data_IF_616911515928
#
_entry.id   IF_616911515928
#
_cell.length_a   1.000
_cell.length_b   1.000
_cell.length_c   1.000
_cell.angle_alpha   90.00
_cell.angle_beta   90.00
_cell.angle_gamma   90.00
#
_symmetry.space_group_name_H-M   'P 1'
#
loop_
_entity.id
_entity.type
_entity.pdbx_description
1 polymer ?
#
# COMPACT_ATOMS: atom_id res chain seq x y z
N UNK A 1 -51.92 -4.97 -3.38
CA UNK A 1 -50.37 -5.55 -3.14
C UNK A 1 -50.52 -6.42 -4.25
N UNK A 2 -49.27 -5.90 -5.50
CA UNK A 2 -49.29 -6.52 -6.61
C UNK A 2 -47.92 -7.41 -6.99
N UNK A 3 -48.42 -8.66 -7.36
CA UNK A 3 -47.02 -9.85 -7.24
C UNK A 3 -45.88 -8.91 -7.77
N UNK A 4 -44.62 -9.39 -6.98
CA UNK A 4 -43.21 -9.14 -7.16
C UNK A 4 -42.36 -9.87 -8.51
N UNK A 5 -42.71 -9.38 -9.41
CA UNK A 5 -42.24 -10.26 -10.88
C UNK A 5 -40.63 -10.82 -10.40
N UNK A 6 -39.88 -11.70 -10.45
CA UNK A 6 -38.98 -12.33 -10.32
C UNK A 6 -37.71 -11.71 -10.80
N UNK A 7 -36.52 -11.53 -10.20
CA UNK A 7 -35.23 -10.66 -10.98
C UNK A 7 -34.92 -11.71 -11.99
N UNK A 8 -34.17 -11.62 -12.83
CA UNK A 8 -33.73 -12.71 -14.16
C UNK A 8 -32.25 -12.48 -13.62
N UNK A 9 -32.16 -14.00 -13.78
CA UNK A 9 -31.07 -14.36 -13.74
C UNK A 9 -29.66 -13.61 -14.17
N UNK A 10 -28.32 -13.12 -13.40
CA UNK A 10 -27.53 -12.35 -14.08
C UNK A 10 -26.91 -13.63 -14.81
N UNK A 11 -27.05 -12.99 -16.21
CA UNK A 11 -26.05 -14.05 -16.98
C UNK A 11 -24.52 -14.27 -16.91
N UNK A 12 -24.08 -15.39 -17.23
CA UNK A 12 -23.00 -16.39 -16.68
C UNK A 12 -21.76 -15.15 -17.97
N UNK A 13 -21.17 -14.53 -17.32
CA UNK A 13 -20.19 -13.68 -17.99
C UNK A 13 -19.48 -12.40 -17.47
N UNK A 14 -20.57 -11.72 -16.76
CA UNK A 14 -20.35 -10.15 -15.84
C UNK A 14 -19.10 -10.24 -14.56
N UNK A 15 -19.70 -11.43 -14.19
CA UNK A 15 -18.24 -11.35 -13.11
C UNK A 15 -16.72 -12.31 -13.27
N UNK A 16 -16.46 -12.68 -14.70
CA UNK A 16 -15.47 -12.74 -15.41
C UNK A 16 -14.77 -11.28 -15.49
N UNK A 17 -15.83 -10.12 -16.51
CA UNK A 17 -15.07 -9.08 -16.47
C UNK A 17 -14.27 -8.24 -15.93
N UNK A 18 -14.65 -7.84 -14.41
CA UNK A 18 -13.97 -7.76 -13.25
C UNK A 18 -12.82 -8.28 -12.63
N UNK A 19 -12.68 -9.22 -12.98
CA UNK A 19 -11.63 -10.15 -12.43
C UNK A 19 -10.08 -9.80 -13.44
N UNK A 20 -10.79 -9.58 -14.41
CA UNK A 20 -9.75 -9.47 -15.43
C UNK A 20 -8.66 -8.13 -15.59
N UNK A 21 -9.62 -7.15 -15.28
CA UNK A 21 -9.19 -5.58 -14.95
C UNK A 21 -8.33 -5.67 -13.79
N UNK A 22 -8.91 -6.21 -12.67
CA UNK A 22 -7.81 -6.24 -11.57
C UNK A 22 -6.47 -6.81 -11.34
N UNK A 23 -5.93 -7.40 -12.28
CA UNK A 23 -4.32 -7.65 -12.76
C UNK A 23 -3.79 -6.85 -13.64
N UNK A 24 -4.01 -6.11 -14.66
CA UNK A 24 -3.89 -4.88 -15.55
C UNK A 24 -2.98 -4.24 -15.06
N UNK A 25 -1.63 -4.20 -15.37
CA UNK A 25 -0.34 -2.99 -15.30
C UNK A 25 -0.04 -2.56 -16.73
N UNK A 26 0.22 -0.98 -16.81
CA UNK A 26 0.06 -0.43 -17.94
C UNK A 26 1.96 0.30 -16.90
N UNK A 27 3.02 0.04 -17.66
CA UNK A 27 3.83 1.04 -16.75
C UNK A 27 4.17 1.06 -15.98
N UNK A 28 4.19 0.30 -14.83
CA UNK A 28 4.27 -0.03 -13.50
C UNK A 28 2.93 0.55 -12.63
N UNK A 29 1.97 1.09 -13.33
CA UNK A 29 0.15 1.49 -12.88
C UNK A 29 -0.71 0.36 -12.79
N UNK A 30 -1.09 0.01 -11.88
CA UNK A 30 -1.87 -0.74 -11.16
C UNK A 30 -3.14 -0.58 -11.62
N UNK A 31 -4.26 -1.35 -12.47
CA UNK A 31 -5.51 -0.92 -13.02
C UNK A 31 -6.63 -1.00 -11.93
N UNK A 32 -6.35 -1.67 -10.51
CA UNK A 32 -6.95 -1.52 -9.48
C UNK A 32 -7.09 -0.59 -8.34
N UNK A 33 -6.35 0.19 -8.99
CA UNK A 33 -5.58 1.18 -7.74
C UNK A 33 -6.45 2.65 -8.52
N UNK A 34 -6.92 3.76 -7.69
CA UNK A 34 -6.72 5.26 -8.27
C UNK A 34 -5.42 6.03 -8.26
N UNK A 35 -4.94 5.94 -10.07
CA UNK A 35 -3.45 7.11 -9.84
C UNK A 35 -3.86 8.60 -9.45
N UNK A 36 -2.87 8.59 -8.11
CA UNK A 36 -3.18 10.37 -8.16
C UNK A 36 -1.33 9.96 -7.94
N UNK A 37 -0.67 10.82 -8.94
CA UNK A 37 0.82 10.87 -9.08
C UNK A 37 1.47 12.02 -8.23
N UNK A 38 2.17 11.11 -7.85
CA UNK A 38 3.50 12.30 -6.59
C UNK A 38 4.74 12.37 -7.52
N UNK A 39 5.18 13.72 -7.03
CA UNK A 39 6.46 13.83 -7.91
C UNK A 39 7.90 13.60 -7.14
N UNK A 40 7.50 13.24 -5.80
CA UNK A 40 8.33 12.53 -4.73
C UNK A 40 8.37 10.95 -5.58
N UNK A 41 9.80 10.79 -6.66
CA UNK A 41 10.08 9.43 -6.83
C UNK A 41 11.50 9.77 -7.53
N UNK A 42 12.09 8.38 -7.59
CA UNK A 42 13.00 8.67 -8.70
C UNK A 42 13.01 7.20 -9.65
N UNK A 43 14.29 7.27 -10.21
CA UNK A 43 14.89 5.82 -10.61
C UNK A 43 15.36 4.91 -9.61
N UNK A 44 15.21 3.83 -10.11
CA UNK A 44 15.90 2.62 -8.91
C UNK A 44 16.94 3.20 -9.45
N UNK A 45 18.06 1.94 -9.04
CA UNK A 45 19.77 1.78 -9.47
C UNK A 45 19.43 0.69 -10.69
N UNK A 46 20.40 0.42 -11.69
CA UNK A 46 19.99 0.18 -13.00
C UNK A 46 20.38 -1.60 -12.26
N UNK A 47 19.49 -2.04 -12.46
CA UNK A 47 19.44 -3.88 -12.74
C UNK A 47 18.77 -4.16 -11.27
N UNK A 48 18.64 -3.18 -10.31
CA UNK A 48 17.74 -3.51 -9.28
C UNK A 48 16.53 -4.25 -8.96
N UNK A 49 16.62 -5.22 -9.05
CA UNK A 49 15.36 -5.89 -8.98
C UNK A 49 14.11 -5.39 -7.81
N UNK A 50 13.53 -5.33 -7.96
CA UNK A 50 11.78 -5.48 -7.14
C UNK A 50 11.50 -6.39 -6.17
N UNK A 51 12.15 -6.80 -4.87
CA UNK A 51 12.12 -8.26 -4.02
C UNK A 51 11.49 -8.26 -3.13
N UNK A 52 11.23 -6.50 -2.26
CA UNK A 52 10.89 -6.19 -1.17
C UNK A 52 8.94 -5.71 -0.89
N UNK A 53 8.58 -5.88 -0.23
CA UNK A 53 7.10 -4.60 0.48
C UNK A 53 7.48 -4.52 2.00
N UNK A 54 7.26 -3.37 2.29
CA UNK A 54 7.60 -2.37 3.12
C UNK A 54 5.88 -2.39 3.15
N UNK A 55 5.31 -2.70 4.40
CA UNK A 55 4.48 -2.31 5.08
C UNK A 55 4.49 -0.74 5.84
N UNK A 56 3.62 0.26 6.01
CA UNK A 56 3.33 1.37 6.68
C UNK A 56 2.50 1.72 7.44
N UNK A 57 2.03 2.42 8.28
CA UNK A 57 0.92 3.10 8.43
C UNK A 57 0.96 4.63 8.96
N UNK A 58 -0.12 5.02 8.08
CA UNK A 58 -0.60 6.48 7.99
C UNK A 58 -1.85 6.75 8.37
N UNK A 59 -1.84 8.07 9.00
CA UNK A 59 -3.53 8.71 9.22
C UNK A 59 -2.83 10.44 9.20
N UNK A 60 -3.99 11.12 8.62
CA UNK A 60 -3.35 12.42 8.74
C UNK A 60 -4.74 12.95 8.94
N UNK A 61 -4.78 14.15 9.89
CA UNK A 61 -4.35 14.48 11.79
C UNK A 61 -4.29 12.42 12.10
N UNK A 62 -2.92 12.61 13.19
CA UNK A 62 -3.06 11.10 13.47
C UNK A 62 -4.29 10.55 14.49
N UNK A 63 -4.83 9.33 13.90
CA UNK A 63 -5.78 8.70 14.21
C UNK A 63 -7.01 9.07 14.06
N UNK A 64 -7.04 10.07 12.35
CA UNK A 64 -8.26 10.67 11.78
C UNK A 64 -8.20 10.07 10.40
N UNK A 65 -8.95 9.27 9.65
CA UNK A 65 -9.38 8.82 8.45
C UNK A 65 -10.47 9.53 7.55
N UNK A 66 -10.92 8.99 6.47
CA UNK A 66 -11.34 9.19 5.45
C UNK A 66 -10.81 10.82 4.70
N UNK A 67 -10.11 11.36 4.81
CA UNK A 67 -9.55 12.35 4.37
C UNK A 67 -8.46 12.40 3.15
N UNK A 68 -8.20 13.69 2.79
CA UNK A 68 -7.30 13.52 1.88
C UNK A 68 -5.54 14.30 2.18
N UNK A 69 -5.10 14.21 3.03
CA UNK A 69 -4.22 15.09 3.96
C UNK A 69 -3.07 14.32 3.37
N UNK A 70 -3.38 12.89 3.56
CA UNK A 70 -2.30 11.45 2.83
C UNK A 70 -2.04 11.98 1.24
N UNK A 71 -2.78 11.85 0.47
CA UNK A 71 -2.69 12.39 -0.28
C UNK A 71 -1.85 13.93 -0.99
N UNK A 72 -2.28 14.66 0.15
CA UNK A 72 -1.70 16.29 0.07
C UNK A 72 -0.14 15.88 0.66
N UNK A 73 0.14 15.08 1.62
CA UNK A 73 1.87 15.21 1.81
C UNK A 73 2.58 14.60 0.58
N UNK A 74 1.63 13.39 -0.04
CA UNK A 74 2.49 12.79 -1.00
C UNK A 74 2.88 13.33 -2.11
N UNK A 75 1.93 14.34 -2.42
CA UNK A 75 2.07 15.32 -3.54
C UNK A 75 2.50 16.92 -3.73
N UNK A 76 3.17 16.92 -2.10
CA UNK A 76 3.72 18.13 -1.46
C UNK A 76 2.67 19.66 -1.58
N UNK A 77 1.39 18.82 -1.41
CA UNK A 77 0.06 20.16 -1.56
C UNK A 77 -0.35 20.21 0.15
N UNK A 78 0.11 19.18 0.90
CA UNK A 78 -0.03 19.93 2.50
C UNK A 78 -0.13 20.62 3.08
N UNK A 79 -1.44 21.51 3.23
CA UNK A 79 -1.23 23.01 4.16
C UNK A 79 -0.96 23.00 5.48
N UNK A 80 0.10 22.80 5.83
CA UNK A 80 0.68 22.87 7.03
C UNK A 80 0.22 23.56 8.58
N UNK A 81 -0.83 24.93 8.10
CA UNK A 81 -1.21 25.73 9.28
C UNK A 81 -2.48 24.66 9.14
N UNK A 82 -3.67 23.96 8.76
CA UNK A 82 -4.44 23.05 8.93
C UNK A 82 -4.73 22.35 10.13
N UNK A 83 -3.33 21.79 10.77
CA UNK A 83 -3.65 20.69 12.31
C UNK A 83 -2.19 21.03 12.76
N UNK A 84 -1.95 21.18 13.72
CA UNK A 84 -0.38 21.28 14.91
C UNK A 84 0.19 20.18 14.63
N UNK A 85 -0.41 19.05 14.58
CA UNK A 85 0.39 17.76 13.40
C UNK A 85 1.27 17.71 12.71
N UNK A 86 1.14 18.64 11.65
CA UNK A 86 1.11 19.03 10.54
C UNK A 86 2.75 19.42 9.98
N UNK A 87 2.95 20.43 11.36
CA UNK A 87 4.26 21.17 11.67
C UNK A 87 5.73 20.26 11.06
N UNK A 88 5.75 19.24 11.79
CA UNK A 88 6.66 17.80 12.09
C UNK A 88 6.93 17.76 10.80
N UNK A 89 5.93 17.87 9.76
CA UNK A 89 5.60 17.40 8.21
C UNK A 89 6.22 18.01 7.12
N UNK A 90 6.59 19.42 7.37
CA UNK A 90 6.46 20.96 6.49
C UNK A 90 8.02 20.52 6.08
N UNK A 91 7.88 20.66 4.66
CA UNK A 91 9.06 20.30 3.79
C UNK A 91 9.56 18.98 3.54
N UNK A 92 9.01 18.04 3.98
CA UNK A 92 9.46 16.65 3.72
C UNK A 92 8.78 16.59 2.22
N UNK A 93 9.84 15.91 1.46
CA UNK A 93 9.37 14.91 0.29
C UNK A 93 9.02 13.70 0.74
N UNK A 94 8.15 13.21 0.92
CA UNK A 94 7.88 11.61 0.75
C UNK A 94 6.74 11.08 -0.09
N UNK A 95 6.92 10.10 0.09
CA UNK A 95 5.58 9.24 -1.07
C UNK A 95 6.00 7.54 -0.98
N UNK A 96 4.43 6.72 -1.25
CA UNK A 96 4.58 5.35 -1.12
C UNK A 96 4.37 5.09 -2.31
N UNK A 97 4.08 3.65 -2.60
CA UNK A 97 3.58 3.40 -4.42
C UNK A 97 2.23 3.59 -3.76
N UNK A 98 1.45 3.07 -2.88
CA UNK A 98 -0.11 2.92 -2.64
C UNK A 98 -0.06 3.13 -1.57
N UNK A 99 -1.56 3.72 -1.26
CA UNK A 99 -2.55 3.40 0.13
C UNK A 99 -3.65 3.26 -0.04
N UNK A 100 -3.71 1.85 0.94
CA UNK A 100 -5.18 1.42 1.42
C UNK A 100 -5.70 1.44 2.62
N UNK A 101 -6.91 2.51 1.85
CA UNK A 101 -7.90 3.06 2.72
C UNK A 101 -8.68 1.86 3.51
N UNK A 102 -9.16 2.79 4.61
CA UNK A 102 -9.90 1.55 5.91
C UNK A 102 -11.17 1.19 4.82
N UNK A 103 -11.70 1.72 3.91
CA UNK A 103 -12.76 0.90 3.50
C UNK A 103 -12.54 -0.06 2.39
N UNK A 104 -11.19 -0.19 2.37
CA UNK A 104 -10.31 -1.31 1.39
C UNK A 104 -9.90 -0.57 -0.37
N UNK A 105 -10.19 0.87 -0.26
CA UNK A 105 -10.00 1.46 -1.44
C UNK A 105 -8.34 1.74 -1.35
N UNK A 106 -7.76 1.55 -2.82
CA UNK A 106 -6.66 1.54 -3.33
C UNK A 106 -6.21 2.96 -3.67
N UNK A 107 -5.17 3.58 -3.69
CA UNK A 107 -4.82 4.38 -4.70
C UNK A 107 -3.27 4.53 -4.79
N UNK A 108 -3.09 5.01 -6.05
CA UNK A 108 -1.44 4.34 -6.12
C UNK A 108 -0.69 5.70 -6.53
N UNK A 109 0.55 6.29 -5.88
CA UNK A 109 0.96 7.32 -6.09
C UNK A 109 2.22 7.73 -7.02
N UNK A 110 2.94 6.78 -6.87
CA UNK A 110 4.16 6.26 -7.29
C UNK A 110 3.90 5.02 -8.32
N UNK A 111 4.48 4.90 -9.86
CA UNK A 111 4.75 4.09 -10.69
C UNK A 111 5.64 2.48 -10.05
N UNK A 112 5.07 1.34 -9.88
CA UNK A 112 5.75 0.17 -9.30
C UNK A 112 7.58 -0.08 -9.92
N UNK A 113 7.36 0.65 -11.08
CA UNK A 113 8.85 0.39 -11.98
C UNK A 113 9.85 1.60 -11.07
N UNK A 114 9.59 2.94 -10.19
CA UNK A 114 9.98 3.84 -10.49
C UNK A 114 10.38 3.35 -8.51
N UNK A 115 11.04 4.48 -8.24
CA UNK A 115 11.41 4.24 -6.58
C UNK A 115 10.59 5.31 -5.67
N UNK A 116 9.76 5.14 -4.92
CA UNK A 116 8.95 5.71 -3.81
C UNK A 116 9.55 6.59 -2.84
N UNK A 117 9.73 6.84 -2.32
CA UNK A 117 10.41 7.38 -0.76
C UNK A 117 9.71 7.42 0.24
N UNK A 118 9.96 6.16 0.55
CA UNK A 118 9.32 5.45 1.75
C UNK A 118 9.87 5.08 2.90
N UNK A 119 11.20 4.35 3.20
CA UNK A 119 11.67 4.12 3.88
C UNK A 119 12.57 4.75 4.87
N UNK A 120 13.18 5.79 3.94
CA UNK A 120 14.12 6.53 4.55
C UNK A 120 15.59 5.74 4.72
N UNK A 121 16.58 5.67 5.89
CA UNK A 121 17.47 5.31 6.29
C UNK A 121 17.34 3.52 7.47
N UNK A 122 17.13 2.77 6.39
CA UNK A 122 16.86 1.07 6.18
C UNK A 122 17.52 0.30 5.57
N UNK A 123 17.32 -0.82 6.41
CA UNK A 123 18.25 -2.18 6.13
C UNK A 123 17.21 -3.37 5.97
N UNK A 124 17.35 -4.02 5.00
CA UNK A 124 16.65 -5.57 5.21
C UNK A 124 17.80 -6.62 4.88
N UNK A 125 18.09 -7.75 5.48
CA UNK A 125 18.91 -8.66 5.61
C UNK A 125 20.43 -8.13 4.88
N UNK A 126 20.67 -7.41 5.40
CA UNK A 126 22.18 -6.94 5.33
C UNK A 126 22.14 -5.95 4.06
N UNK A 127 21.42 -5.11 3.35
CA UNK A 127 20.99 -4.30 2.15
C UNK A 127 20.09 -3.32 2.70
N UNK A 128 21.30 -2.42 2.03
CA UNK A 128 20.23 -1.17 2.97
C UNK A 128 19.45 -0.11 1.54
N UNK A 129 19.20 0.50 1.90
CA UNK A 129 18.70 1.96 1.33
C UNK A 129 17.24 0.85 0.45
N UNK A 130 16.25 0.18 1.31
CA UNK A 130 15.30 -0.82 0.78
C UNK A 130 14.23 0.34 -0.12
N UNK A 131 14.39 1.33 0.03
CA UNK A 131 13.60 2.59 -1.26
C UNK A 131 14.03 1.74 -2.65
N UNK A 132 15.14 1.42 -2.66
CA UNK A 132 15.78 1.02 -4.21
C UNK A 132 15.39 -0.26 -4.59
N UNK A 133 14.88 -1.31 -3.48
CA UNK A 133 14.54 -2.48 -3.86
C UNK A 133 13.22 -2.75 -3.39
N UNK A 134 12.15 -1.53 -2.73
CA UNK A 134 10.86 -2.30 -2.57
C UNK A 134 10.03 -1.53 -2.96
N UNK A 135 8.29 -2.24 -2.58
CA UNK A 135 7.06 -1.43 -2.92
C UNK A 135 6.75 -1.31 -1.50
N UNK A 136 6.92 0.05 -1.17
CA UNK A 136 6.18 0.95 -0.03
C UNK A 136 4.65 0.86 -0.12
N UNK A 137 3.65 0.43 1.16
CA UNK A 137 2.49 0.02 0.82
C UNK A 137 1.84 0.62 2.07
N UNK A 138 1.15 1.62 2.13
CA UNK A 138 1.07 2.32 3.19
C UNK A 138 -1.33 1.63 4.13
N UNK A 139 -0.87 1.62 5.12
CA UNK A 139 -2.69 1.24 5.03
C UNK A 139 -2.67 2.16 6.08
N UNK A 140 -4.13 2.90 5.91
CA UNK A 140 -4.58 4.21 6.32
C UNK A 140 -4.43 3.34 7.94
N UNK A 141 -4.08 4.12 9.19
CA UNK A 141 -3.93 3.72 10.05
C UNK A 141 -3.36 4.05 11.36
N UNK A 142 -3.41 3.97 12.29
CA UNK A 142 -2.15 4.12 13.64
C UNK A 142 -1.81 3.37 14.22
N UNK A 143 -0.35 3.61 14.02
CA UNK A 143 0.75 2.53 14.64
C UNK A 143 0.09 1.80 16.51
N UNK A 144 0.08 1.22 16.20
CA UNK A 144 -0.72 -0.24 17.49
C UNK A 144 -2.18 -0.28 17.47
N UNK A 145 -2.99 0.40 16.54
CA UNK A 145 -4.49 0.38 16.34
C UNK A 145 -4.81 -0.81 15.44
N UNK A 146 -5.60 -1.19 15.52
CA UNK A 146 -5.88 -2.35 14.43
C UNK A 146 -6.31 -1.92 13.09
N UNK A 147 -5.90 -2.80 11.85
CA UNK A 147 -6.85 -2.74 10.94
C UNK A 147 -8.18 -3.16 10.27
N UNK A 148 -8.68 -2.60 9.34
CA UNK A 148 -10.00 -3.60 9.00
C UNK A 148 -9.96 -4.74 7.83
N UNK A 149 -10.86 -5.39 7.97
CA UNK A 149 -10.73 -6.60 7.34
C UNK A 149 -11.04 -6.00 5.45
N UNK A 150 -11.36 -5.35 5.15
CA UNK A 150 -11.32 -4.55 3.93
C UNK A 150 -9.74 -4.52 4.08
N UNK A 151 -9.13 -3.85 4.20
CA UNK A 151 -8.24 -3.44 3.90
C UNK A 151 -6.75 -4.59 3.64
N UNK A 152 -6.82 -5.78 4.59
CA UNK A 152 -6.42 -7.11 4.00
C UNK A 152 -6.87 -7.71 3.06
N UNK A 153 -8.38 -7.83 2.63
CA UNK A 153 -8.53 -8.33 1.54
C UNK A 153 -7.47 -7.43 0.37
N UNK A 154 -8.16 -6.09 0.58
CA UNK A 154 -6.99 -5.48 -1.13
C UNK A 154 -5.72 -5.45 -0.36
N UNK A 155 -4.96 -5.30 0.36
CA UNK A 155 -3.35 -5.83 0.58
C UNK A 155 -3.63 -7.01 -0.10
N UNK A 156 -4.22 -8.47 -0.05
CA UNK A 156 -3.62 -9.36 -0.55
C UNK A 156 -4.26 -9.27 -2.25
N UNK A 157 -5.35 -8.78 -2.57
CA UNK A 157 -5.09 -8.69 -4.22
C UNK A 157 -4.01 -8.10 -4.53
N UNK A 158 -3.38 -6.70 -4.24
CA UNK A 158 -2.82 -6.38 -4.49
C UNK A 158 -0.85 -6.61 -4.25
N UNK A 159 -1.20 -7.81 -3.20
CA UNK A 159 0.37 -8.56 -3.43
C UNK A 159 0.26 -9.60 -4.60
N UNK A 160 -0.71 -10.66 -4.68
CA UNK A 160 -1.22 -11.12 -5.86
C UNK A 160 -0.87 -10.58 -7.42
N UNK A 161 -1.37 -9.69 -7.23
CA UNK A 161 -0.83 -8.33 -8.74
C UNK A 161 0.70 -8.09 -8.86
N UNK A 162 0.97 -7.84 -7.64
CA UNK A 162 2.60 -7.33 -7.67
C UNK A 162 3.63 -8.80 -7.64
N UNK A 163 2.97 -9.70 -6.94
CA UNK A 163 4.25 -11.02 -7.12
C UNK A 163 4.14 -11.37 -8.49
N UNK A 164 2.84 -11.18 -9.55
CA UNK A 164 2.90 -12.11 -10.73
C UNK A 164 3.90 -11.26 -12.11
N UNK A 165 4.26 -10.16 -11.63
CA UNK A 165 4.96 -8.83 -12.39
C UNK A 165 6.32 -8.41 -11.75
N UNK A 166 6.83 -8.45 -10.21
CA UNK A 166 7.75 -8.19 -9.88
C UNK A 166 7.78 -9.83 -9.04
N UNK A 167 9.75 -9.42 -9.10
CA UNK A 167 10.10 -11.01 -8.18
C UNK A 167 10.24 -10.99 -6.81
N UNK A 168 9.21 -10.50 -6.23
CA UNK A 168 9.09 -9.89 -4.87
C UNK A 168 8.83 -11.58 -4.04
N UNK A 169 9.97 -11.56 -2.97
CA UNK A 169 9.63 -12.81 -2.05
C UNK A 169 9.73 -12.24 -0.89
N UNK A 170 9.71 -10.76 -0.37
CA UNK A 170 9.28 -10.56 1.34
C UNK A 170 8.65 -9.55 1.40
N UNK A 171 7.79 -9.61 2.40
CA UNK A 171 7.00 -8.96 2.97
C UNK A 171 7.59 -8.49 4.33
N UNK A 172 7.82 -6.93 4.76
CA UNK A 172 7.87 -6.31 6.10
C UNK A 172 7.63 -5.39 6.57
N UNK A 173 7.53 -4.99 7.73
CA UNK A 173 6.90 -3.79 8.47
C UNK A 173 7.91 -2.87 8.50
N UNK A 174 7.92 -1.63 8.39
CA UNK A 174 8.85 -0.52 8.20
C UNK A 174 9.56 -0.34 9.53
N UNK A 175 8.99 -1.16 10.78
CA UNK A 175 9.77 -1.36 11.99
C UNK A 175 10.46 -2.48 12.12
N UNK A 176 10.31 -3.17 10.92
CA UNK A 176 11.55 -4.72 10.93
C UNK A 176 12.96 -3.73 9.83
N UNK A 177 12.56 -3.08 8.51
CA UNK A 177 13.28 -2.72 8.20
C UNK A 177 14.16 -0.99 8.70
N UNK A 178 13.62 -0.77 9.81
CA UNK A 178 14.29 0.44 10.22
C UNK A 178 14.01 0.56 11.78
N UNK A 179 14.70 -0.91 12.51
CA UNK A 179 14.66 -0.74 13.94
C UNK A 179 14.82 -0.01 15.05
N UNK A 180 14.23 0.44 15.77
CA UNK A 180 14.81 2.10 17.03
C UNK A 180 14.21 3.17 16.35
N UNK A 181 14.05 3.60 14.52
CA UNK A 181 13.46 4.48 14.48
C UNK A 181 12.20 4.36 13.95
N UNK A 182 11.35 3.31 13.35
CA UNK A 182 9.89 3.26 12.88
C UNK A 182 9.25 2.31 13.75
N UNK A 183 8.40 2.39 14.24
CA UNK A 183 7.58 1.98 14.76
C UNK A 183 6.29 0.78 14.29
N UNK A 184 5.97 1.67 12.69
CA UNK A 184 4.61 1.22 12.22
C UNK A 184 5.00 -0.09 10.88
N UNK A 185 3.64 -0.87 10.61
CA UNK A 185 2.66 -0.57 11.07
C UNK A 185 2.32 -0.81 12.31
N UNK A 186 3.42 -1.59 13.05
CA UNK A 186 3.02 -1.86 14.57
C UNK A 186 1.98 -3.08 15.40
N UNK A 187 2.22 -3.31 16.32
CA UNK A 187 1.52 -4.77 16.72
C UNK A 187 -0.06 -4.43 16.41
N UNK A 188 -0.48 -3.75 16.33
CA UNK A 188 -1.71 -3.86 15.44
C UNK A 188 -2.04 -4.67 14.68
N UNK A 189 -1.23 -4.89 13.71
CA UNK A 189 -1.08 -5.28 12.20
C UNK A 189 -0.94 -6.75 12.34
N UNK A 190 -1.90 -7.81 11.80
CA UNK A 190 -1.52 -9.27 12.14
C UNK A 190 -1.26 -9.70 11.00
N UNK A 191 0.22 -10.25 11.06
CA UNK A 191 1.06 -11.35 9.93
C UNK A 191 0.11 -12.86 9.90
N UNK A 192 0.42 -13.10 11.04
CA UNK A 192 -0.67 -14.20 10.96
C UNK A 192 -2.01 -14.38 10.14
N UNK A 193 -2.89 -13.28 10.63
CA UNK A 193 -4.51 -13.32 9.85
C UNK A 193 -3.94 -12.24 8.38
N UNK A 194 -2.94 -11.82 8.03
CA UNK A 194 -2.43 -11.61 6.63
C UNK A 194 -1.82 -13.13 6.09
N UNK A 195 -1.57 -13.77 6.40
CA UNK A 195 -1.15 -15.20 5.83
C UNK A 195 -2.15 -15.89 5.57
N UNK A 196 -3.44 -16.22 6.80
CA UNK A 196 -4.61 -17.00 6.19
C UNK A 196 -5.37 -16.29 5.63
N UNK A 197 -5.11 -15.13 4.89
CA UNK A 197 -5.78 -14.36 3.90
C UNK A 197 -6.04 -15.49 2.93
N UNK A 198 -7.32 -15.81 1.93
CA UNK A 198 -7.24 -16.61 1.05
C UNK A 198 -6.66 -15.80 -0.54
N UNK A 199 -5.99 -16.27 -0.85
CA UNK A 199 -5.29 -16.02 -2.11
C UNK A 199 -3.75 -15.17 -1.32
N UNK A 200 -3.32 -14.96 -0.53
CA UNK A 200 -2.20 -14.76 0.12
C UNK A 200 -1.01 -15.71 -0.72
N UNK A 201 0.01 -14.62 -1.29
CA UNK A 201 0.78 -15.33 -2.30
C UNK A 201 1.68 -16.18 -1.44
N UNK A 202 1.89 -17.26 -1.66
CA UNK A 202 2.30 -18.59 -1.27
C UNK A 202 4.80 -18.30 -1.71
N UNK A 203 4.66 -17.24 -2.28
CA UNK A 203 5.80 -16.89 -2.62
C UNK A 203 6.70 -15.43 -1.77
N UNK A 204 5.40 -15.09 -1.09
CA UNK A 204 5.64 -14.25 -0.24
C UNK A 204 6.23 -14.54 1.47
N UNK A 205 7.14 -14.43 2.12
CA UNK A 205 7.43 -14.78 2.91
C UNK A 205 7.62 -13.43 4.23
N UNK A 206 6.78 -13.57 5.32
CA UNK A 206 6.83 -12.32 6.24
C UNK A 206 7.49 -12.67 7.09
N UNK A 207 7.73 -11.62 8.35
CA UNK A 207 9.10 -11.29 9.41
C UNK A 207 8.76 -12.39 9.89
N UNK A 208 9.74 -12.85 10.69
CA UNK A 208 9.83 -14.35 11.76
C UNK A 208 9.49 -13.80 12.79
#
# INVERSE_FOLDING_TARGET
MGPIEPVPPVPPGLLKRHADHAHRWRQGWWSGARRCTSPNCGPRPAGMGVDLVVLHSISLPPGVYGGDAVQRLFTNRLDWSVHPSFEALRGLQVSAHFVLRRDGGAIQFVSADQRAWHAGVSQWRGREHCNDFSIGIELEGLEGATFEALQYTALTSLLQALVRRYPLREIAGHEHVAPGRKQDPGPGFDWRRLEAMPGFPAALQTPA
#
